data_IF_765725226497
#
_entry.id   IF_765725226497
#
_cell.length_a   1.000
_cell.length_b   1.000
_cell.length_c   1.000
_cell.angle_alpha   90.00
_cell.angle_beta   90.00
_cell.angle_gamma   90.00
#
_symmetry.space_group_name_H-M   'P 1'
#
loop_
_entity.id
_entity.type
_entity.pdbx_description
1 polymer ?
#
# COMPACT_ATOMS: atom_id res chain seq x y z
N UNK A 1 3.26 0.39 20.36
CA UNK A 1 2.20 0.67 20.38
C UNK A 1 1.47 0.13 19.46
N UNK A 2 0.18 -0.86 20.01
CA UNK A 2 -0.69 -1.23 18.49
C UNK A 2 -1.83 -0.28 18.15
N UNK A 3 -2.50 -0.83 17.38
CA UNK A 3 -3.46 0.11 16.37
C UNK A 3 -4.70 0.52 17.44
N UNK A 4 -4.87 -0.60 18.28
CA UNK A 4 -6.31 0.07 19.28
C UNK A 4 -5.62 1.19 20.32
N UNK A 5 -4.19 1.22 21.06
CA UNK A 5 -3.50 2.46 21.72
C UNK A 5 -3.38 3.59 21.08
N UNK A 6 -3.10 3.06 19.56
CA UNK A 6 -2.95 4.51 19.01
C UNK A 6 -4.13 5.48 18.45
N UNK A 7 -5.47 4.34 17.98
CA UNK A 7 -6.42 4.65 17.95
C UNK A 7 -7.25 5.62 19.21
N UNK A 8 -7.44 4.87 20.83
CA UNK A 8 -7.36 5.60 21.56
C UNK A 8 -6.55 7.13 22.19
N UNK A 9 -5.78 7.07 22.06
CA UNK A 9 -4.33 8.48 21.54
C UNK A 9 -4.96 9.79 20.84
N UNK A 10 -5.02 9.29 19.56
CA UNK A 10 -5.26 9.83 18.23
C UNK A 10 -6.83 10.59 18.86
N UNK A 11 -7.57 9.78 19.51
CA UNK A 11 -9.33 10.06 18.76
C UNK A 11 -10.02 9.59 17.48
N UNK A 12 -10.82 10.63 17.35
CA UNK A 12 -11.28 10.65 15.86
C UNK A 12 -10.76 11.93 15.25
N UNK A 13 -9.89 12.89 15.69
CA UNK A 13 -9.47 14.02 15.29
C UNK A 13 -8.14 13.34 13.87
N UNK A 14 -7.32 12.50 14.22
CA UNK A 14 -6.42 12.30 13.10
C UNK A 14 -6.83 10.78 12.36
N UNK A 15 -6.10 10.89 11.37
CA UNK A 15 -5.91 9.90 10.14
C UNK A 15 -5.02 8.75 10.71
N UNK A 16 -5.23 7.24 11.44
CA UNK A 16 -4.51 6.16 11.35
C UNK A 16 -4.28 5.34 10.13
N UNK A 17 -3.16 5.12 9.67
CA UNK A 17 -2.96 4.14 8.73
C UNK A 17 -2.01 2.75 9.78
N UNK A 18 -2.11 1.55 9.20
CA UNK A 18 -1.93 0.53 10.04
C UNK A 18 -0.73 -0.08 9.33
N UNK A 19 0.00 -1.16 8.97
CA UNK A 19 0.38 -1.31 7.89
C UNK A 19 0.11 -2.91 8.93
N UNK A 20 -0.36 -4.03 7.17
CA UNK A 20 -0.73 -4.96 7.12
C UNK A 20 -0.40 -5.92 6.26
N UNK A 21 0.63 -7.48 6.54
CA UNK A 21 1.00 -8.05 5.72
C UNK A 21 -0.20 -9.36 5.15
N UNK A 22 -0.79 -9.60 5.81
CA UNK A 22 -1.66 -10.92 5.52
C UNK A 22 -3.16 -10.42 5.75
N UNK A 23 -4.32 -11.24 5.29
CA UNK A 23 -5.44 -10.54 5.80
C UNK A 23 -6.06 -10.76 7.35
N UNK A 24 -5.51 -11.83 8.26
CA UNK A 24 -5.58 -11.62 9.59
C UNK A 24 -5.34 -10.50 10.33
N UNK A 25 -4.19 -9.92 9.84
CA UNK A 25 -3.68 -8.68 10.71
C UNK A 25 -4.79 -7.32 9.96
N UNK A 26 -4.96 -7.61 8.33
CA UNK A 26 -5.46 -6.42 7.99
C UNK A 26 -7.16 -6.03 8.85
N UNK A 27 -7.60 -7.58 8.98
CA UNK A 27 -8.67 -7.43 9.97
C UNK A 27 -8.58 -7.33 11.24
N UNK A 28 -7.46 -7.34 11.95
CA UNK A 28 -7.28 -6.60 13.17
C UNK A 28 -7.03 -5.38 13.42
N UNK A 29 -6.25 -4.68 12.45
CA UNK A 29 -6.00 -3.32 12.25
C UNK A 29 -7.56 -2.73 11.73
N UNK A 30 -8.76 -3.35 10.74
CA UNK A 30 -9.50 -2.75 10.81
C UNK A 30 -10.79 -2.20 11.79
N UNK A 31 -10.54 -4.03 12.47
CA UNK A 31 -11.21 -3.72 14.47
C UNK A 31 -10.63 -3.09 15.13
N UNK A 32 -9.36 -2.73 15.25
CA UNK A 32 -9.05 -1.48 15.86
C UNK A 32 -8.86 -0.12 15.75
N UNK A 33 -10.06 0.11 14.59
CA UNK A 33 -10.11 1.64 14.23
C UNK A 33 -9.08 2.16 12.69
N UNK A 34 -8.30 1.75 12.29
CA UNK A 34 -7.73 2.06 11.10
C UNK A 34 -8.52 2.50 10.46
N UNK A 35 -8.35 4.15 9.52
CA UNK A 35 -8.77 4.36 8.73
C UNK A 35 -8.19 4.16 7.42
N UNK A 36 -7.11 3.52 7.79
CA UNK A 36 -6.59 2.55 6.27
C UNK A 36 -5.36 1.95 6.38
N UNK A 37 -4.75 0.77 5.27
CA UNK A 37 -3.92 -0.15 5.71
C UNK A 37 -2.57 0.34 4.74
N UNK A 38 -1.76 0.06 4.72
CA UNK A 38 -0.49 -0.20 4.08
C UNK A 38 0.33 -1.31 3.64
N UNK A 39 -0.11 -1.91 2.63
CA UNK A 39 0.01 -3.73 2.49
C UNK A 39 1.30 -3.54 1.81
N UNK A 40 2.38 -4.35 2.04
CA UNK A 40 3.50 -4.42 1.65
C UNK A 40 4.93 -5.14 2.39
N UNK A 41 5.86 -5.39 1.76
CA UNK A 41 5.91 -4.90 0.54
C UNK A 41 5.77 -5.59 -0.94
N UNK A 42 4.79 -5.09 -1.54
CA UNK A 42 4.66 -5.88 -2.82
C UNK A 42 5.44 -5.79 -3.67
N UNK A 43 6.63 -5.74 -3.39
CA UNK A 43 7.89 -5.98 -4.47
C UNK A 43 9.29 -5.88 -3.67
N UNK A 44 9.97 -7.11 -3.89
CA UNK A 44 10.83 -6.83 -2.82
C UNK A 44 12.20 -5.84 -3.97
N UNK A 45 13.23 -5.27 -2.95
CA UNK A 45 14.14 -5.03 -2.80
C UNK A 45 15.33 -5.72 -3.33
N UNK A 46 16.00 -5.15 -4.96
CA UNK A 46 17.56 -6.46 -4.76
C UNK A 46 18.64 -6.13 -3.24
N UNK A 47 18.55 -5.08 -2.68
CA UNK A 47 19.17 -4.92 -1.32
C UNK A 47 19.08 -6.19 -0.28
N UNK A 48 17.83 -6.48 0.21
CA UNK A 48 17.95 -7.59 1.42
C UNK A 48 16.66 -8.86 0.54
N UNK A 49 18.08 -9.74 0.43
CA UNK A 49 17.62 -11.18 0.00
C UNK A 49 16.12 -11.79 1.38
N UNK A 50 16.13 -11.34 2.47
CA UNK A 50 15.63 -11.70 3.61
C UNK A 50 14.08 -11.08 3.62
N UNK A 51 13.71 -9.91 3.06
CA UNK A 51 12.14 -9.26 2.63
C UNK A 51 11.50 -10.25 1.77
N UNK A 52 10.65 -11.01 2.51
CA UNK A 52 9.58 -11.63 2.17
C UNK A 52 8.53 -10.71 1.79
N UNK A 53 8.18 -10.43 0.31
CA UNK A 53 7.81 -9.75 -0.93
C UNK A 53 5.82 -10.34 -0.48
N UNK A 54 5.15 -9.05 0.23
CA UNK A 54 4.04 -10.14 -0.21
C UNK A 54 2.95 -10.06 -1.83
N UNK A 55 2.77 -11.16 -2.11
CA UNK A 55 2.48 -11.56 -3.13
C UNK A 55 0.86 -11.09 -3.58
N UNK A 56 0.68 -11.24 -4.81
CA UNK A 56 -0.44 -10.31 -5.56
C UNK A 56 -1.65 -10.92 -4.71
N UNK A 57 -2.19 -12.05 -4.89
CA UNK A 57 -2.71 -13.23 -4.74
C UNK A 57 -3.18 -12.79 -3.27
N UNK A 58 -2.33 -12.64 -2.46
CA UNK A 58 -2.30 -12.09 -0.61
C UNK A 58 -3.06 -10.69 -0.88
N UNK A 59 -2.20 -9.42 -1.37
CA UNK A 59 -2.82 -8.43 -1.45
C UNK A 59 -4.67 -8.32 -2.36
N UNK A 60 -4.63 -8.82 -3.02
CA UNK A 60 -6.39 -9.08 -3.28
C UNK A 60 -6.76 -9.94 -2.50
N UNK A 61 -6.55 -10.93 -1.52
CA UNK A 61 -7.11 -11.25 -0.16
C UNK A 61 -7.53 -10.39 0.69
N UNK A 62 -6.19 -9.37 0.96
CA UNK A 62 -6.60 -8.29 2.26
C UNK A 62 -7.48 -7.36 1.57
N UNK A 63 -7.49 -7.18 0.03
CA UNK A 63 -8.75 -5.89 -0.30
C UNK A 63 -9.94 -6.33 -0.34
N UNK A 64 -10.36 -7.86 -0.55
CA UNK A 64 -11.33 -8.46 -0.68
C UNK A 64 -12.06 -8.52 1.34
N UNK A 65 -11.11 -8.69 2.03
CA UNK A 65 -11.88 -8.86 3.37
C UNK A 65 -11.65 -7.53 4.44
N UNK A 66 -11.04 -6.36 3.64
CA UNK A 66 -11.64 -5.34 4.75
C UNK A 66 -12.54 -4.10 3.48
N UNK A 67 -13.08 -3.44 4.31
CA UNK A 67 -13.62 -2.08 4.05
C UNK A 67 -12.96 -0.96 3.95
N UNK A 68 -12.05 -0.45 4.64
CA UNK A 68 -10.84 0.55 4.57
C UNK A 68 -10.04 0.26 3.16
N UNK A 69 -9.61 1.82 3.27
CA UNK A 69 -8.87 1.87 1.65
C UNK A 69 -7.40 1.43 2.16
N UNK A 70 -7.05 0.42 1.13
CA UNK A 70 -5.76 -0.58 0.69
C UNK A 70 -4.56 0.30 0.21
N UNK A 71 -3.55 0.99 0.81
CA UNK A 71 -2.54 1.55 -0.33
C UNK A 71 -1.66 0.55 -0.29
N UNK A 72 -1.07 0.28 -1.96
CA UNK A 72 0.33 -0.40 -1.58
C UNK A 72 1.33 -0.07 -1.68
N UNK A 73 2.59 -1.12 -0.95
CA UNK A 73 4.04 -0.27 -0.87
C UNK A 73 4.95 -0.85 -0.80
N UNK A 74 6.43 -0.63 -1.39
CA UNK A 74 7.18 -1.47 -1.24
C UNK A 74 7.36 -1.61 -2.54
N UNK A 75 8.94 -1.02 -3.07
CA UNK A 75 9.15 -1.22 -4.20
C UNK A 75 8.62 -1.17 -5.62
N UNK A 76 7.40 -0.69 -5.46
CA UNK A 76 6.77 0.12 -6.55
C UNK A 76 7.56 1.39 -7.50
N UNK A 77 7.39 1.03 -8.58
CA UNK A 77 8.23 2.20 -9.48
C UNK A 77 7.09 2.18 -10.97
N UNK A 78 7.55 3.04 -12.39
CA UNK A 78 6.98 2.99 -13.36
C UNK A 78 6.93 1.72 -14.24
N UNK A 79 7.98 0.82 -13.90
CA UNK A 79 8.12 -0.42 -14.54
C UNK A 79 7.37 -1.55 -14.29
N UNK A 80 6.71 -1.88 -12.75
CA UNK A 80 5.98 -2.43 -12.14
C UNK A 80 4.86 -2.26 -11.80
N UNK A 81 4.27 -1.19 -11.26
CA UNK A 81 3.14 -0.41 -10.68
C UNK A 81 1.64 -1.34 -11.63
N UNK A 82 1.91 -1.69 -12.98
CA UNK A 82 0.79 -1.82 -13.88
C UNK A 82 0.82 -3.55 -13.01
N UNK A 83 1.41 -3.91 -12.62
CA UNK A 83 1.16 -5.25 -12.09
C UNK A 83 0.13 -5.28 -11.03
N UNK A 84 0.24 -4.45 -10.64
CA UNK A 84 -1.20 -4.02 -9.31
C UNK A 84 -2.59 -4.33 -9.55
N UNK A 85 -2.66 -3.85 -10.91
CA UNK A 85 -3.92 -3.62 -11.86
C UNK A 85 -5.00 -5.03 -11.18
N UNK A 86 -5.96 -4.52 -10.84
CA UNK A 86 -6.83 -5.79 -10.52
C UNK A 86 -7.19 -6.52 -9.07
N UNK A 87 -6.01 -5.96 -8.19
CA UNK A 87 -5.77 -6.16 -6.82
C UNK A 87 -7.12 -5.40 -6.03
N UNK A 88 -7.42 -4.52 -6.31
CA UNK A 88 -8.49 -4.13 -5.59
C UNK A 88 -7.79 -2.82 -4.54
N UNK A 89 -6.74 -2.53 -4.92
CA UNK A 89 -5.99 -1.44 -4.17
C UNK A 89 -6.62 0.07 -4.63
N UNK A 90 -6.56 0.68 -3.47
CA UNK A 90 -6.94 2.22 -3.80
C UNK A 90 -5.93 2.95 -3.77
N UNK A 91 -4.57 3.12 -3.79
CA UNK A 91 -3.66 4.09 -3.94
C UNK A 91 -2.90 3.13 -4.15
N UNK A 92 -1.26 3.79 -4.37
CA UNK A 92 0.15 3.25 -3.68
C UNK A 92 0.80 4.48 -2.52
N UNK A 93 1.97 4.42 -2.05
CA UNK A 93 2.72 5.22 -1.54
C UNK A 93 4.22 4.72 -1.64
N UNK A 94 5.11 5.73 -2.70
CA UNK A 94 6.53 5.49 -3.24
C UNK A 94 7.51 6.10 -2.66
N UNK A 95 8.45 5.70 -2.55
CA UNK A 95 9.72 6.64 -2.01
C UNK A 95 10.39 6.91 -2.87
N UNK A 96 11.66 5.95 -3.15
CA UNK A 96 12.75 4.99 -3.89
C UNK A 96 12.68 5.78 -5.83
N UNK A 97 11.25 5.90 -5.73
CA UNK A 97 11.15 5.79 -7.36
C UNK A 97 10.59 7.18 -7.48
N UNK A 98 10.67 8.19 -6.51
CA UNK A 98 10.44 9.68 -6.54
C UNK A 98 11.91 10.34 -6.03
N UNK A 99 12.05 9.62 -4.91
CA UNK A 99 13.28 10.67 -4.63
C UNK A 99 14.83 10.45 -5.00
N UNK A 100 14.89 9.13 -5.90
CA UNK A 100 15.92 8.92 -6.33
C UNK A 100 15.98 9.20 -8.55
N UNK A 101 14.79 9.89 -8.63
CA UNK A 101 14.91 10.10 -9.83
C UNK A 101 15.42 11.49 -9.88
N UNK A 102 15.96 11.53 -11.72
CA UNK A 102 16.86 12.88 -11.70
C UNK A 102 15.75 14.27 -11.93
N UNK A 103 14.63 13.67 -12.36
CA UNK A 103 13.46 14.74 -12.28
C UNK A 103 12.28 14.31 -11.51
N UNK A 104 11.80 14.76 -10.25
CA UNK A 104 10.97 14.70 -9.43
C UNK A 104 9.79 14.69 -10.08
N UNK A 105 9.36 16.28 -10.37
CA UNK A 105 8.05 16.40 -10.58
C UNK A 105 7.49 15.41 -12.47
N UNK A 106 8.31 14.75 -12.64
CA UNK A 106 8.11 14.14 -13.78
C UNK A 106 7.75 12.86 -13.34
N UNK A 107 8.77 12.16 -12.03
CA UNK A 107 8.69 11.00 -11.97
C UNK A 107 7.23 11.12 -10.99
N UNK A 108 6.83 11.90 -10.16
CA UNK A 108 5.81 12.29 -9.57
C UNK A 108 4.46 12.31 -10.86
N UNK A 109 4.17 12.90 -11.75
CA UNK A 109 3.17 12.60 -12.91
C UNK A 109 3.32 11.46 -13.47
N UNK A 110 4.25 10.17 -14.02
CA UNK A 110 4.45 9.71 -14.25
C UNK A 110 3.33 8.57 -13.11
N UNK A 111 4.18 8.45 -12.19
CA UNK A 111 3.59 7.40 -11.30
C UNK A 111 2.08 7.70 -10.70
N UNK A 112 1.84 8.94 -11.01
CA UNK A 112 0.09 9.28 -10.48
C UNK A 112 -0.60 8.63 -11.89
N UNK A 113 -0.22 9.12 -12.47
CA UNK A 113 -0.97 7.85 -14.27
C UNK A 113 -0.79 6.94 -13.70
N UNK A 114 -0.21 6.36 -13.84
CA UNK A 114 -0.05 4.53 -13.73
C UNK A 114 -0.81 4.13 -12.47
N UNK A 115 -0.67 5.20 -11.46
CA UNK A 115 -1.37 4.55 -10.05
C UNK A 115 -3.05 4.77 -10.41
N UNK A 116 -3.20 5.57 -11.08
CA UNK A 116 -5.13 5.29 -11.71
C UNK A 116 -5.03 4.74 -12.40
N UNK A 117 -4.35 3.95 -13.12
CA UNK A 117 -4.67 2.98 -14.31
C UNK A 117 -4.76 1.80 -13.48
N UNK A 118 -3.80 1.71 -12.20
CA UNK A 118 -3.96 0.29 -11.79
C UNK A 118 -5.05 0.00 -10.69
N UNK A 119 -5.82 1.40 -9.81
CA UNK A 119 -6.60 1.53 -9.46
C UNK A 119 -7.79 1.35 -9.97
N UNK A 120 -8.34 1.54 -11.42
CA UNK A 120 -9.21 1.62 -12.39
C UNK A 120 -9.25 0.39 -12.86
N UNK A 121 -7.88 -0.82 -13.26
CA UNK A 121 -8.18 -2.14 -13.75
C UNK A 121 -7.88 -1.72 -15.24
N UNK A 122 -7.08 -0.55 -15.65
CA UNK A 122 -6.97 -0.17 -17.00
C UNK A 122 -8.13 0.07 -17.71
N UNK A 123 -9.18 0.99 -17.07
CA UNK A 123 -9.98 1.36 -17.35
C UNK A 123 -9.50 2.94 -18.31
#
# INVERSE_FOLDING_TARGET
MNALDVRKAAGDRLIVGVSAHNAQEALKAQAAGADYLGCGAVFSTSTKSDVTSLCYDELKKICLSVDIPVVAIGGINTGNILNLAGSGIDGIAVASAIFGAQNVALACGELRKLSEKAVNGFE
#
